data_IF_194317126339
#
_entry.id   IF_194317126339
#
_cell.length_a   1.000
_cell.length_b   1.000
_cell.length_c   1.000
_cell.angle_alpha   90.00
_cell.angle_beta   90.00
_cell.angle_gamma   90.00
#
_symmetry.space_group_name_H-M   'P 1'
#
loop_
_entity.id
_entity.type
_entity.pdbx_description
1 polymer ?
#
# COMPACT_ATOMS: atom_id res chain seq x y z
N UNK A 1 28.29 -45.29 0.56
CA UNK A 1 26.63 -44.93 0.71
C UNK A 1 26.33 -44.07 0.56
N UNK A 2 25.72 -43.48 -0.99
CA UNK A 2 25.23 -42.49 -1.21
C UNK A 2 23.86 -42.43 -0.89
N UNK A 3 24.04 -40.85 0.07
CA UNK A 3 22.74 -39.97 0.22
C UNK A 3 21.61 -39.55 -1.06
N UNK A 4 21.05 -40.08 -1.55
CA UNK A 4 20.39 -39.21 -2.74
C UNK A 4 19.18 -37.90 -1.94
N UNK A 5 19.92 -36.80 -2.23
CA UNK A 5 19.15 -35.62 -2.03
C UNK A 5 17.99 -35.39 -3.32
N UNK A 6 16.60 -36.21 -2.73
CA UNK A 6 15.36 -35.93 -3.39
C UNK A 6 14.92 -34.82 -4.05
N UNK A 7 15.29 -34.11 -5.18
CA UNK A 7 14.91 -32.86 -5.58
C UNK A 7 12.99 -33.20 -5.46
N UNK A 8 12.45 -32.54 -4.50
CA UNK A 8 11.10 -31.94 -4.78
C UNK A 8 10.68 -30.94 -5.73
N UNK A 9 10.23 -31.81 -6.88
CA UNK A 9 9.58 -31.09 -8.31
C UNK A 9 8.74 -30.26 -7.77
N UNK A 10 8.59 -28.86 -8.24
CA UNK A 10 7.18 -28.21 -7.71
C UNK A 10 6.11 -28.50 -8.29
N UNK A 11 4.81 -28.66 -7.69
CA UNK A 11 4.17 -29.10 -7.54
C UNK A 11 3.60 -28.17 -9.72
N UNK A 12 3.00 -29.17 -10.33
CA UNK A 12 2.48 -28.99 -11.09
C UNK A 12 1.42 -28.19 -11.26
N UNK A 13 1.16 -26.65 -11.77
CA UNK A 13 -0.04 -26.19 -11.60
C UNK A 13 -1.08 -26.97 -12.13
N UNK A 14 -1.97 -26.87 -11.73
CA UNK A 14 -3.66 -27.32 -11.79
C UNK A 14 -4.43 -26.51 -12.67
N UNK A 15 -4.28 -26.57 -14.02
CA UNK A 15 -4.56 -25.88 -15.21
C UNK A 15 -5.90 -25.78 -14.81
N UNK A 16 -7.18 -25.24 -14.32
CA UNK A 16 -8.04 -25.13 -13.55
C UNK A 16 -8.78 -23.94 -14.30
N UNK A 17 -10.06 -23.61 -14.82
CA UNK A 17 -10.64 -22.81 -15.49
C UNK A 17 -10.66 -21.27 -14.76
N UNK A 18 -10.68 -21.91 -13.34
CA UNK A 18 -10.57 -20.49 -12.07
C UNK A 18 -9.00 -19.82 -12.29
N UNK A 19 -7.84 -21.12 -12.40
CA UNK A 19 -6.66 -20.41 -12.29
C UNK A 19 -6.35 -19.47 -13.88
N UNK A 20 -6.84 -20.02 -14.86
CA UNK A 20 -6.79 -19.28 -16.15
C UNK A 20 -7.41 -17.67 -15.80
N UNK A 21 -8.50 -17.53 -15.33
CA UNK A 21 -9.46 -16.53 -15.01
C UNK A 21 -8.48 -15.73 -14.07
N UNK A 22 -7.76 -16.34 -13.14
CA UNK A 22 -6.82 -15.62 -12.25
C UNK A 22 -5.42 -14.96 -12.83
N UNK A 23 -4.69 -15.60 -13.93
CA UNK A 23 -4.11 -15.29 -14.81
C UNK A 23 -4.40 -14.01 -15.28
N UNK A 24 -5.59 -14.24 -15.93
CA UNK A 24 -5.93 -12.92 -16.93
C UNK A 24 -6.23 -11.94 -16.43
N UNK A 25 -7.07 -11.87 -14.85
CA UNK A 25 -6.62 -10.51 -14.09
C UNK A 25 -5.96 -9.90 -13.64
N UNK A 26 -4.90 -10.98 -13.12
CA UNK A 26 -3.32 -10.38 -13.24
C UNK A 26 -2.59 -9.43 -13.83
N UNK A 27 -2.62 -9.82 -15.11
CA UNK A 27 -2.38 -8.90 -16.26
C UNK A 27 -3.22 -7.36 -16.71
N UNK A 28 -4.53 -7.35 -16.14
CA UNK A 28 -4.88 -6.09 -16.28
C UNK A 28 -4.03 -5.13 -15.24
N UNK A 29 -3.82 -4.29 -16.09
CA UNK A 29 -2.90 -2.97 -15.90
C UNK A 29 -3.71 -1.76 -14.57
N UNK A 30 -2.52 -1.22 -13.83
CA UNK A 30 -3.44 -0.36 -13.04
C UNK A 30 -4.24 0.53 -13.84
N UNK A 31 -5.00 1.20 -13.21
CA UNK A 31 -6.04 2.18 -13.69
C UNK A 31 -6.94 2.14 -15.29
N UNK A 32 -6.83 0.88 -15.51
CA UNK A 32 -7.75 -0.27 -16.95
C UNK A 32 -8.58 -1.40 -15.97
N UNK A 33 -9.87 -1.49 -16.30
CA UNK A 33 -10.96 -2.49 -16.27
C UNK A 33 -10.78 -3.05 -17.61
N UNK A 34 -11.14 -4.66 -16.85
CA UNK A 34 -11.37 -5.45 -18.10
C UNK A 34 -13.06 -6.04 -17.63
N UNK A 35 -13.88 -6.18 -18.87
CA UNK A 35 -15.37 -6.89 -18.57
C UNK A 35 -15.56 -8.66 -18.04
N UNK A 36 -16.32 -8.74 -17.19
CA UNK A 36 -16.32 -10.36 -17.11
C UNK A 36 -16.18 -11.18 -18.90
N UNK A 37 -17.03 -10.76 -19.50
CA UNK A 37 -17.09 -11.15 -20.73
C UNK A 37 -15.54 -11.08 -21.34
N UNK A 38 -14.76 -10.34 -21.57
CA UNK A 38 -13.70 -10.20 -21.82
C UNK A 38 -12.17 -10.77 -21.36
N UNK A 39 -12.07 -11.03 -19.60
CA UNK A 39 -11.52 -11.76 -19.23
C UNK A 39 -11.85 -13.29 -18.97
N UNK A 40 -13.30 -13.62 -19.49
CA UNK A 40 -13.46 -15.30 -20.03
C UNK A 40 -13.40 -15.19 -21.18
N UNK A 41 -13.20 -14.32 -22.33
CA UNK A 41 -12.37 -14.64 -23.53
C UNK A 41 -10.60 -15.03 -23.70
N UNK A 42 -10.30 -14.05 -23.05
CA UNK A 42 -8.97 -14.57 -22.93
C UNK A 42 -8.56 -15.30 -22.42
N UNK A 43 -8.93 -15.53 -21.37
CA UNK A 43 -8.87 -16.88 -20.52
C UNK A 43 -8.93 -18.68 -21.27
N UNK A 44 -9.23 -18.07 -22.64
CA UNK A 44 -9.85 -19.33 -23.50
C UNK A 44 -11.44 -19.88 -23.30
N UNK A 45 -12.12 -18.78 -22.17
CA UNK A 45 -13.57 -19.58 -22.27
C UNK A 45 -14.37 -18.75 -22.67
N UNK A 46 -14.77 -18.24 -24.03
CA UNK A 46 -15.12 -17.72 -24.62
C UNK A 46 -17.04 -17.91 -24.35
N UNK A 47 -18.16 -16.35 -23.96
CA UNK A 47 -19.00 -17.27 -23.16
C UNK A 47 -19.90 -17.59 -21.95
N UNK A 48 -18.38 -17.38 -21.47
CA UNK A 48 -18.58 -18.06 -19.72
C UNK A 48 -18.57 -16.42 -18.66
N UNK A 49 -18.88 -15.58 -18.97
CA UNK A 49 -18.45 -14.65 -17.86
C UNK A 49 -18.97 -14.69 -16.94
N UNK A 50 -20.15 -15.64 -16.49
CA UNK A 50 -20.82 -15.97 -15.16
C UNK A 50 -19.60 -16.80 -14.34
N UNK A 51 -18.48 -17.89 -14.81
CA UNK A 51 -18.10 -18.56 -14.35
C UNK A 51 -16.59 -17.46 -13.56
N UNK A 52 -16.40 -16.18 -14.25
CA UNK A 52 -15.51 -15.09 -13.84
C UNK A 52 -15.75 -14.77 -12.57
N UNK A 53 -17.31 -14.03 -12.66
CA UNK A 53 -17.95 -14.12 -11.24
C UNK A 53 -17.70 -15.04 -10.24
N UNK A 54 -18.01 -16.51 -10.63
CA UNK A 54 -18.19 -17.74 -9.58
C UNK A 54 -16.73 -17.50 -8.98
N UNK A 55 -15.50 -17.78 -10.26
CA UNK A 55 -14.34 -17.91 -9.37
C UNK A 55 -14.03 -16.17 -8.66
N UNK A 56 -14.10 -15.08 -9.03
CA UNK A 56 -13.88 -14.36 -7.90
C UNK A 56 -14.53 -14.24 -6.57
N UNK A 57 -16.06 -14.98 -6.77
CA UNK A 57 -16.49 -15.24 -5.38
C UNK A 57 -15.72 -15.89 -4.78
N UNK A 58 -15.26 -17.16 -5.15
CA UNK A 58 -14.38 -18.34 -4.56
C UNK A 58 -13.36 -18.03 -4.27
N UNK A 59 -12.48 -17.30 -4.83
CA UNK A 59 -11.46 -16.93 -4.86
C UNK A 59 -10.34 -17.23 -3.23
N UNK A 60 -9.81 -18.00 -3.25
CA UNK A 60 -8.71 -18.13 -1.84
C UNK A 60 -8.71 -16.73 -0.54
N UNK A 61 -9.01 -16.93 0.43
CA UNK A 61 -8.26 -15.87 1.02
C UNK A 61 -6.96 -15.34 0.49
N UNK A 62 -6.55 -14.17 0.47
CA UNK A 62 -5.38 -13.77 0.35
C UNK A 62 -4.61 -14.02 -1.39
N UNK A 63 -5.48 -14.46 -2.03
CA UNK A 63 -4.77 -14.46 -3.33
C UNK A 63 -5.31 -13.16 -4.03
N UNK A 64 -4.09 -13.02 -4.06
CA UNK A 64 -3.35 -11.64 -5.20
C UNK A 64 -3.77 -11.36 -6.27
N UNK A 65 -5.20 -11.09 -6.46
CA UNK A 65 -6.19 -10.81 -7.55
C UNK A 65 -6.53 -9.66 -7.64
N UNK A 66 -6.17 -9.03 -8.61
CA UNK A 66 -6.92 -7.64 -8.82
C UNK A 66 -8.13 -7.49 -9.25
N UNK A 67 -9.21 -8.03 -8.28
CA UNK A 67 -10.82 -8.01 -8.92
C UNK A 67 -11.48 -7.39 -8.85
N UNK A 68 -10.95 -6.09 -8.42
CA UNK A 68 -11.52 -4.65 -8.83
C UNK A 68 -11.57 -4.04 -10.04
N UNK A 69 -10.73 -4.60 -10.67
CA UNK A 69 -10.60 -4.44 -12.24
C UNK A 69 -11.56 -4.75 -13.33
N UNK A 70 -12.57 -5.78 -12.61
CA UNK A 70 -13.49 -6.67 -13.22
C UNK A 70 -14.51 -6.17 -13.11
N UNK A 71 -15.69 -5.46 -14.48
CA UNK A 71 -16.45 -5.05 -14.14
C UNK A 71 -17.46 -5.44 -15.42
N UNK A 72 -18.68 -5.27 -15.36
CA UNK A 72 -19.80 -5.60 -16.50
C UNK A 72 -19.70 -4.39 -17.62
N UNK A 73 -20.30 -5.44 -18.55
CA UNK A 73 -20.07 -5.08 -19.78
C UNK A 73 -21.24 -3.30 -20.40
N UNK A 74 -21.51 -3.15 -19.35
CA UNK A 74 -22.40 -1.90 -19.23
C UNK A 74 -21.36 -0.63 -18.20
N UNK A 75 -19.82 -1.21 -18.43
CA UNK A 75 -19.11 0.32 -17.74
C UNK A 75 -19.08 0.37 -15.74
N UNK A 76 -19.83 -0.90 -15.27
CA UNK A 76 -20.25 -0.25 -14.12
C UNK A 76 -20.11 -1.91 -13.11
N UNK A 77 -19.22 -1.08 -11.99
CA UNK A 77 -19.09 -2.26 -11.36
C UNK A 77 -20.33 -3.18 -10.79
N UNK A 78 -20.00 -4.08 -10.10
CA UNK A 78 -21.21 -5.07 -9.91
C UNK A 78 -21.56 -5.15 -8.25
N UNK A 79 -22.49 -5.77 -7.74
CA UNK A 79 -23.09 -6.22 -6.63
C UNK A 79 -23.17 -7.74 -6.53
N UNK A 80 -21.84 -7.83 -5.78
CA UNK A 80 -21.95 -9.41 -5.46
C UNK A 80 -22.65 -10.06 -4.67
N UNK A 81 -23.02 -9.25 -3.55
CA UNK A 81 -23.33 -9.43 -2.48
C UNK A 81 -25.14 -8.68 -1.83
N UNK A 82 -25.66 -8.35 -2.76
CA UNK A 82 -27.09 -7.40 -2.38
C UNK A 82 -26.91 -6.51 -1.46
N UNK A 83 -25.36 -6.31 -1.10
CA UNK A 83 -26.26 -4.92 0.22
C UNK A 83 -25.27 -4.06 -0.31
N UNK A 84 -24.98 -3.73 -1.45
CA UNK A 84 -24.64 -2.39 -2.01
C UNK A 84 -22.96 -2.52 -1.28
N UNK A 85 -22.51 -2.49 0.31
CA UNK A 85 -21.31 -2.08 0.52
C UNK A 85 -19.86 -2.61 -0.33
N UNK A 86 -20.06 -3.86 -1.13
CA UNK A 86 -19.21 -4.43 -1.83
C UNK A 86 -19.07 -3.18 -3.05
N UNK A 87 -19.79 -2.65 -3.47
CA UNK A 87 -20.00 -2.02 -4.95
C UNK A 87 -19.20 -0.72 -4.17
N UNK A 88 -19.55 0.31 -3.23
CA UNK A 88 -18.62 1.47 -3.07
C UNK A 88 -17.43 0.95 -2.48
N UNK A 89 -17.17 0.02 -1.79
CA UNK A 89 -15.22 -0.69 -2.03
C UNK A 89 -14.64 -1.07 -3.21
N UNK A 90 -15.27 -1.48 -4.21
CA UNK A 90 -14.80 -1.42 -5.76
C UNK A 90 -14.53 -0.22 -6.51
N UNK A 91 -16.15 0.63 -6.12
CA UNK A 91 -15.83 1.75 -7.00
C UNK A 91 -14.41 2.81 -5.87
N UNK A 92 -14.75 2.44 -4.90
CA UNK A 92 -13.48 3.33 -4.38
C UNK A 92 -11.96 2.92 -4.87
N UNK A 93 -11.77 1.45 -4.95
CA UNK A 93 -10.37 1.12 -5.29
C UNK A 93 -10.03 1.21 -6.70
N UNK A 94 -11.14 1.67 -7.51
CA UNK A 94 -10.81 1.40 -8.95
C UNK A 94 -10.62 3.55 -8.75
N UNK A 95 -11.36 4.13 -8.02
CA UNK A 95 -11.21 5.66 -8.02
C UNK A 95 -9.86 5.79 -7.45
N UNK A 96 -9.01 5.06 -6.60
CA UNK A 96 -8.01 5.36 -6.38
C UNK A 96 -6.86 4.27 -7.41
N UNK A 97 -7.61 3.73 -7.85
CA UNK A 97 -6.19 3.52 -9.35
C UNK A 97 -6.36 4.68 -10.42
N UNK A 98 -7.22 5.52 -10.34
CA UNK A 98 -7.26 6.65 -11.13
C UNK A 98 -8.79 6.93 -12.16
N UNK A 99 -9.30 5.67 -11.96
CA UNK A 99 -10.64 5.23 -12.99
C UNK A 99 -11.83 6.39 -12.57
N UNK A 100 -12.49 7.02 -13.60
CA UNK A 100 -13.18 8.36 -13.65
C UNK A 100 -14.71 7.92 -13.71
N UNK A 101 -15.36 7.77 -12.56
CA UNK A 101 -17.12 7.91 -13.39
C UNK A 101 -18.16 8.81 -13.47
N UNK A 102 -18.85 8.28 -14.22
CA UNK A 102 -19.74 9.45 -14.43
C UNK A 102 -20.77 9.79 -13.81
N UNK A 103 -21.48 10.66 -13.61
CA UNK A 103 -22.51 11.36 -12.80
C UNK A 103 -23.80 9.85 -12.80
N UNK A 104 -23.70 8.88 -13.80
CA UNK A 104 -24.04 7.69 -13.59
C UNK A 104 -23.54 6.90 -13.16
N UNK A 105 -22.62 6.55 -12.57
CA UNK A 105 -21.91 5.53 -11.80
C UNK A 105 -21.18 4.83 -13.23
N UNK A 106 -20.76 5.31 -14.43
CA UNK A 106 -20.37 4.08 -15.35
C UNK A 106 -19.25 4.49 -15.60
N UNK A 107 -17.59 3.46 -16.15
CA UNK A 107 -16.49 3.69 -16.32
C UNK A 107 -16.33 4.13 -18.07
N UNK A 108 -15.80 4.98 -18.41
CA UNK A 108 -15.63 4.99 -19.73
C UNK A 108 -15.15 4.11 -20.32
N UNK A 109 -15.12 3.28 -21.10
CA UNK A 109 -14.33 1.89 -21.47
C UNK A 109 -13.83 2.31 -22.46
N UNK A 110 -13.66 2.85 -23.55
CA UNK A 110 -12.45 3.74 -24.13
C UNK A 110 -12.09 4.25 -23.80
N UNK A 111 -11.63 5.39 -22.75
CA UNK A 111 -10.41 5.48 -21.93
C UNK A 111 -9.75 4.61 -21.12
N UNK A 112 -10.44 3.65 -19.92
CA UNK A 112 -10.18 2.92 -18.95
C UNK A 112 -10.40 1.71 -19.53
N UNK A 113 -10.85 1.06 -20.41
CA UNK A 113 -10.86 -0.41 -21.30
C UNK A 113 -10.27 -0.77 -21.33
N UNK A 114 -9.36 -2.49 -20.70
CA UNK A 114 -8.06 -2.55 -20.92
C UNK A 114 -8.01 -3.29 -22.42
N UNK A 115 -6.99 -3.28 -23.61
CA UNK A 115 -7.28 -3.77 -24.27
C UNK A 115 -5.64 -4.03 -24.77
N UNK A 116 -5.37 -6.05 -24.74
CA UNK A 116 -4.43 -6.38 -24.35
C UNK A 116 -3.65 -6.75 -25.88
N UNK A 117 -3.96 -6.17 -26.75
CA UNK A 117 -3.53 -6.05 -28.06
C UNK A 117 -2.81 -4.76 -28.32
N UNK A 118 -3.38 -3.62 -27.86
CA UNK A 118 -2.88 -2.63 -27.88
C UNK A 118 -1.12 -2.53 -27.10
N UNK A 119 -0.23 -2.43 -28.27
CA UNK A 119 1.55 -2.64 -28.11
C UNK A 119 1.34 -0.87 -27.17
N UNK A 120 2.02 -0.86 -26.39
CA UNK A 120 2.58 0.11 -25.43
C UNK A 120 2.84 1.10 -26.81
N UNK A 121 2.25 1.65 -26.64
CA UNK A 121 2.56 3.25 -27.81
C UNK A 121 3.59 3.63 -26.99
N UNK A 122 5.04 3.49 -28.25
CA UNK A 122 5.64 4.70 -27.90
C UNK A 122 6.51 3.96 -26.90
N UNK A 123 7.52 2.33 -27.28
CA UNK A 123 8.72 2.80 -27.09
C UNK A 123 9.26 4.13 -27.90
N UNK A 124 9.59 4.94 -27.46
CA UNK A 124 10.92 6.29 -27.72
C UNK A 124 11.98 5.32 -27.43
N UNK A 125 12.80 4.86 -28.71
CA UNK A 125 14.07 4.68 -28.73
C UNK A 125 14.81 5.39 -27.85
N UNK A 126 14.98 5.34 -27.10
CA UNK A 126 15.97 6.10 -25.58
C UNK A 126 17.21 5.83 -25.55
N UNK A 127 18.06 6.41 -26.69
CA UNK A 127 19.25 6.48 -26.55
C UNK A 127 19.65 6.51 -25.38
N UNK A 128 20.63 5.28 -24.63
CA UNK A 128 20.98 4.27 -23.85
C UNK A 128 21.64 6.27 -22.43
N UNK A 129 20.27 6.72 -21.89
CA UNK A 129 20.81 7.67 -20.83
C UNK A 129 21.61 7.45 -19.97
N UNK A 130 22.47 7.37 -20.20
CA UNK A 130 23.56 7.22 -18.59
C UNK A 130 23.34 7.57 -17.54
N UNK A 131 23.66 6.51 -16.40
CA UNK A 131 23.20 6.92 -14.91
C UNK A 131 23.46 8.31 -14.44
N UNK A 132 22.14 8.91 -15.05
CA UNK A 132 21.72 10.70 -14.62
C UNK A 132 21.41 10.29 -13.11
N UNK A 133 22.65 11.12 -12.31
CA UNK A 133 22.13 11.39 -11.22
C UNK A 133 20.84 11.50 -10.08
N UNK A 134 20.85 11.17 -9.16
CA UNK A 134 19.49 11.25 -7.95
C UNK A 134 18.66 12.41 -8.08
N UNK A 135 19.92 13.15 -8.45
CA UNK A 135 18.98 14.86 -8.92
C UNK A 135 18.59 15.17 -9.97
N UNK A 136 19.01 14.68 -10.84
CA UNK A 136 18.44 14.94 -12.72
C UNK A 136 17.21 13.44 -12.24
N UNK A 137 17.08 12.77 -11.64
CA UNK A 137 15.79 11.92 -11.46
C UNK A 137 14.62 12.99 -10.74
N UNK A 138 14.87 13.30 -9.38
CA UNK A 138 14.21 14.60 -8.86
C UNK A 138 13.40 15.27 -9.73
N UNK A 139 14.29 15.69 -10.37
CA UNK A 139 13.71 16.87 -11.42
C UNK A 139 12.69 16.59 -12.55
N UNK A 140 13.10 15.33 -13.16
CA UNK A 140 12.36 14.46 -13.92
C UNK A 140 10.80 14.10 -13.53
N UNK A 141 11.02 13.69 -12.11
CA UNK A 141 9.68 13.42 -10.97
C UNK A 141 8.76 14.99 -11.15
N UNK A 142 10.04 16.03 -10.55
CA UNK A 142 9.00 16.97 -10.36
C UNK A 142 8.41 17.11 -11.90
N UNK A 143 8.84 17.59 -12.55
CA UNK A 143 8.21 17.85 -14.23
C UNK A 143 7.40 16.99 -14.35
N UNK A 144 6.90 15.66 -14.16
CA UNK A 144 5.83 15.00 -14.37
C UNK A 144 4.59 15.46 -12.96
N UNK A 145 4.85 16.04 -12.14
CA UNK A 145 4.16 15.82 -10.97
C UNK A 145 3.30 17.43 -11.26
N UNK A 146 4.09 18.42 -11.72
CA UNK A 146 3.48 19.77 -11.34
C UNK A 146 2.59 20.17 -12.10
N UNK A 147 2.49 19.61 -13.52
CA UNK A 147 1.04 19.75 -13.97
C UNK A 147 -0.28 19.22 -13.83
N UNK A 148 -0.51 18.24 -12.85
CA UNK A 148 -1.25 17.60 -12.17
C UNK A 148 -1.95 17.86 -11.18
N UNK A 149 -1.07 19.07 -10.37
CA UNK A 149 -1.56 19.61 -9.02
C UNK A 149 -2.20 21.10 -9.56
N UNK A 150 -3.15 21.72 -8.50
CA UNK A 150 -3.58 23.20 -8.55
C UNK A 150 -3.45 24.07 -7.34
N UNK A 151 -3.05 24.74 -7.58
CA UNK A 151 -3.18 25.86 -6.18
C UNK A 151 -4.30 25.75 -5.11
N UNK A 152 -5.35 25.27 -5.67
CA UNK A 152 -6.07 25.31 -4.58
C UNK A 152 -6.04 24.01 -3.48
N UNK A 153 -5.67 22.91 -4.44
CA UNK A 153 -5.37 21.44 -3.63
C UNK A 153 -4.50 21.68 -2.44
N UNK A 154 -2.81 22.52 -3.42
CA UNK A 154 -1.87 22.50 -2.39
C UNK A 154 -2.53 23.42 -0.95
N UNK A 155 -2.97 24.81 -1.35
CA UNK A 155 -3.31 25.08 0.13
C UNK A 155 -4.06 24.32 1.24
N UNK A 156 -5.02 23.78 0.54
CA UNK A 156 -6.02 23.05 1.26
C UNK A 156 -5.10 21.51 2.02
N UNK A 157 -4.28 21.01 0.86
CA UNK A 157 -3.00 20.17 2.03
C UNK A 157 -2.40 20.60 2.86
N UNK A 158 -1.60 22.02 2.39
CA UNK A 158 -0.40 22.34 3.52
C UNK A 158 -1.46 22.59 4.69
N UNK A 159 -2.85 23.22 4.75
CA UNK A 159 -3.05 23.89 5.81
C UNK A 159 -3.47 22.47 6.79
N UNK A 160 -4.23 21.69 6.07
CA UNK A 160 -4.68 20.28 7.14
C UNK A 160 -3.46 19.18 7.11
N UNK A 161 -2.47 19.18 6.81
CA UNK A 161 -0.92 18.72 7.43
C UNK A 161 -0.17 19.56 8.11
N UNK A 162 -0.59 20.91 8.23
CA UNK A 162 -0.03 21.99 9.28
C UNK A 162 1.54 22.15 8.45
N UNK A 163 1.62 21.87 7.53
CA UNK A 163 3.10 21.41 7.44
C UNK A 163 3.85 22.88 6.96
N UNK A 164 5.40 22.90 6.78
CA UNK A 164 6.16 23.98 6.33
C UNK A 164 6.66 23.78 4.71
N UNK A 165 5.98 22.54 4.11
CA UNK A 165 6.70 21.86 2.76
C UNK A 165 6.15 22.55 1.82
N UNK A 166 6.25 23.12 0.53
CA UNK A 166 5.88 23.30 -0.61
C UNK A 166 4.55 22.08 -0.75
N UNK A 167 3.84 22.71 -1.43
CA UNK A 167 2.87 21.65 -2.23
C UNK A 167 2.45 21.93 -3.89
N UNK A 168 2.52 20.71 -4.76
CA UNK A 168 1.73 20.89 -6.45
C UNK A 168 0.79 20.59 -6.01
N UNK A 169 -0.15 20.03 -5.24
CA UNK A 169 -1.75 19.88 -4.99
C UNK A 169 -2.35 18.86 -5.92
N UNK A 170 -1.09 17.87 -5.69
CA UNK A 170 -1.30 16.28 -6.63
C UNK A 170 -2.22 16.01 -5.85
N UNK A 171 -3.67 15.16 -6.35
CA UNK A 171 -4.18 14.21 -5.32
C UNK A 171 -3.66 12.72 -5.71
N UNK A 172 -3.82 12.12 -4.60
CA UNK A 172 -3.09 10.50 -4.34
C UNK A 172 -3.21 9.61 -5.19
N UNK A 173 -4.27 9.81 -6.00
CA UNK A 173 -4.65 8.77 -7.50
C UNK A 173 -3.57 9.03 -8.44
N UNK A 174 -3.35 10.03 -8.72
CA UNK A 174 -2.70 11.21 -9.34
C UNK A 174 -0.68 11.10 -9.38
N UNK A 175 -0.64 11.06 -8.21
CA UNK A 175 0.62 10.87 -7.93
C UNK A 175 0.68 9.32 -7.74
N UNK A 176 0.21 8.15 -7.53
CA UNK A 176 0.38 7.02 -7.71
C UNK A 176 0.19 6.43 -9.30
N UNK A 177 -0.70 6.85 -10.05
CA UNK A 177 -0.15 6.62 -11.57
C UNK A 177 0.77 7.26 -11.67
N UNK A 178 1.48 8.35 -11.25
CA UNK A 178 2.80 9.05 -11.88
C UNK A 178 3.87 7.96 -11.37
N UNK A 179 4.00 7.14 -10.26
CA UNK A 179 4.82 6.49 -9.84
C UNK A 179 5.03 5.21 -10.76
N UNK A 180 3.71 4.84 -11.45
CA UNK A 180 3.20 3.66 -12.03
C UNK A 180 4.05 3.70 -13.40
N UNK A 181 3.75 5.04 -13.66
CA UNK A 181 4.34 5.12 -14.90
C UNK A 181 5.79 5.33 -15.30
N UNK A 182 6.40 6.14 -13.91
CA UNK A 182 7.41 6.38 -13.66
C UNK A 182 8.25 4.93 -13.82
N UNK A 183 8.06 4.01 -12.72
CA UNK A 183 8.57 3.08 -12.97
C UNK A 183 8.40 1.94 -13.81
N UNK A 184 7.40 1.71 -14.67
CA UNK A 184 6.92 1.06 -15.80
C UNK A 184 7.89 1.83 -17.00
N UNK A 185 8.96 2.82 -16.87
CA UNK A 185 10.34 3.31 -17.81
C UNK A 185 11.34 3.27 -17.39
N UNK A 186 11.42 2.33 -15.31
CA UNK A 186 12.31 2.17 -15.28
C UNK A 186 12.62 0.93 -14.96
N UNK A 187 12.57 -0.15 -15.52
CA UNK A 187 11.92 -1.67 -15.07
C UNK A 187 13.26 -1.96 -14.99
N UNK A 188 14.73 -1.64 -14.97
CA UNK A 188 15.61 -1.95 -14.54
C UNK A 188 16.39 -1.08 -12.87
N UNK A 189 15.26 -0.77 -12.35
CA UNK A 189 15.30 -0.08 -10.98
C UNK A 189 16.16 -1.23 -10.33
N UNK A 190 17.61 -0.71 -9.95
CA UNK A 190 18.35 -1.68 -8.76
C UNK A 190 17.88 -0.87 -7.43
N UNK A 191 18.82 -1.77 -6.09
CA UNK A 191 18.24 -1.35 -4.75
C UNK A 191 19.08 -0.44 -4.79
N UNK A 192 20.28 0.21 -4.62
CA UNK A 192 21.38 1.32 -4.82
C UNK A 192 20.95 2.40 -5.49
N UNK A 193 19.80 2.37 -6.25
CA UNK A 193 19.35 3.36 -7.45
C UNK A 193 17.96 3.93 -6.80
N UNK A 194 17.33 2.19 -5.87
CA UNK A 194 15.96 3.27 -5.40
C UNK A 194 16.66 3.78 -4.02
N UNK A 195 17.30 3.35 -3.25
CA UNK A 195 17.90 3.95 -2.30
C UNK A 195 18.23 5.47 -2.34
N UNK A 196 19.03 5.81 -3.16
CA UNK A 196 19.43 6.94 -3.63
C UNK A 196 18.36 7.91 -3.71
N UNK A 197 17.85 7.50 -4.71
CA UNK A 197 16.35 8.24 -5.13
C UNK A 197 15.37 8.44 -3.83
N UNK A 198 15.35 7.31 -3.20
CA UNK A 198 14.31 7.78 -2.41
C UNK A 198 14.96 8.94 -1.40
N UNK A 199 16.25 8.98 -0.82
CA UNK A 199 17.02 9.93 -0.06
C UNK A 199 16.79 11.24 -0.40
N UNK A 200 17.36 11.19 -2.35
CA UNK A 200 17.02 12.63 -2.60
C UNK A 200 15.73 13.43 -2.95
N UNK A 201 14.35 12.32 -2.94
CA UNK A 201 13.44 12.92 -2.90
C UNK A 201 12.75 13.34 -1.56
N UNK A 202 13.25 12.88 -0.52
CA UNK A 202 13.45 13.09 1.07
C UNK A 202 13.66 14.25 1.40
N UNK A 203 15.14 14.88 0.51
CA UNK A 203 15.77 15.86 0.83
C UNK A 203 15.18 17.05 0.40
N UNK A 204 13.93 16.74 -0.56
CA UNK A 204 13.21 17.84 -1.13
C UNK A 204 12.20 19.09 -0.19
N UNK A 205 12.05 20.20 -0.34
CA UNK A 205 11.08 20.92 0.43
C UNK A 205 9.60 20.51 0.01
N UNK A 206 9.43 19.73 -0.91
CA UNK A 206 8.15 19.30 -1.46
C UNK A 206 7.30 18.04 -1.21
N UNK A 207 6.30 18.52 -0.71
CA UNK A 207 5.25 17.08 -0.38
C UNK A 207 5.06 15.61 -1.40
N UNK A 208 5.20 15.96 -2.42
CA UNK A 208 4.80 15.37 -3.08
C UNK A 208 5.85 14.76 -3.96
N UNK A 209 6.98 14.89 -4.14
CA UNK A 209 8.14 14.10 -4.07
C UNK A 209 8.26 13.33 -3.41
N UNK A 210 7.92 13.96 -1.81
CA UNK A 210 8.84 12.79 -0.83
C UNK A 210 7.43 11.43 -0.36
N UNK A 211 6.03 12.09 -0.51
CA UNK A 211 5.18 11.42 -1.24
C UNK A 211 5.09 10.32 -2.20
N UNK A 212 5.80 10.08 -3.34
CA UNK A 212 6.78 9.86 -4.74
C UNK A 212 7.72 8.83 -4.04
N UNK A 213 8.37 9.36 -3.47
CA UNK A 213 9.51 8.38 -2.60
C UNK A 213 9.32 7.17 -1.94
N UNK A 214 8.24 7.91 -1.11
CA UNK A 214 7.20 6.26 0.06
C UNK A 214 6.70 5.47 -0.98
N UNK A 215 5.84 5.88 -2.04
CA UNK A 215 5.18 4.96 -2.77
C UNK A 215 6.60 4.19 -3.49
N UNK A 216 7.18 4.83 -4.13
CA UNK A 216 8.46 3.63 -4.66
C UNK A 216 8.83 2.87 -3.50
N UNK A 217 9.19 3.14 -2.29
CA UNK A 217 10.01 2.02 -1.15
C UNK A 217 8.94 1.21 -1.08
N UNK A 218 7.74 1.43 -0.86
CA UNK A 218 6.36 0.20 -0.71
C UNK A 218 6.25 -0.52 -2.05
N UNK A 219 6.56 0.05 -3.74
CA UNK A 219 6.03 -0.71 -4.63
C UNK A 219 7.57 -1.42 -4.81
N UNK A 220 8.65 -1.10 -4.40
CA UNK A 220 10.39 -2.09 -4.24
C UNK A 220 10.45 -2.71 -3.36
N UNK A 221 9.59 -2.62 -2.38
CA UNK A 221 9.76 -3.32 -1.08
C UNK A 221 10.56 -5.02 -1.20
N UNK A 222 10.16 -5.35 -2.25
CA UNK A 222 11.28 -7.26 -2.61
C UNK A 222 12.73 -5.95 -2.82
N UNK A 223 13.01 -5.04 -3.03
CA UNK A 223 14.30 -4.64 -3.40
C UNK A 223 15.05 -4.55 -2.47
N UNK A 224 14.17 -3.94 -1.18
CA UNK A 224 14.82 -3.62 0.58
C UNK A 224 15.49 -5.09 0.76
N UNK A 225 16.32 -4.29 1.99
CA UNK A 225 17.28 -5.24 2.70
C UNK A 225 16.72 -4.66 4.04
N UNK A 226 17.09 -5.97 5.36
CA UNK A 226 17.42 -5.81 6.53
C UNK A 226 18.26 -3.81 7.09
N UNK A 227 19.12 -4.37 5.70
CA UNK A 227 20.48 -2.79 6.21
C UNK A 227 19.93 -1.24 5.61
N UNK A 228 18.51 -1.58 5.03
CA UNK A 228 17.98 -0.25 5.07
C UNK A 228 17.15 0.32 5.86
N UNK A 229 16.90 -0.77 7.26
CA UNK A 229 16.18 0.01 8.21
C UNK A 229 17.40 1.19 8.90
N UNK A 230 18.48 1.46 8.61
CA UNK A 230 19.20 3.27 8.75
C UNK A 230 18.34 3.88 7.74
N UNK A 231 18.40 3.68 6.53
CA UNK A 231 17.21 4.83 5.39
C UNK A 231 16.28 5.05 6.55
N UNK A 232 15.59 4.29 6.55
CA UNK A 232 14.00 4.27 7.24
C UNK A 232 14.02 4.79 8.40
N UNK A 233 14.87 4.89 9.34
CA UNK A 233 15.04 5.85 10.10
C UNK A 233 15.51 7.58 10.13
N UNK A 234 16.49 7.85 9.18
CA UNK A 234 16.63 8.74 8.70
C UNK A 234 14.93 9.45 8.24
N UNK A 235 14.52 8.92 7.33
CA UNK A 235 13.28 9.51 6.90
C UNK A 235 12.45 9.80 7.51
N UNK A 236 12.15 8.82 8.37
CA UNK A 236 11.39 8.76 9.46
C UNK A 236 11.39 10.10 10.92
N UNK A 237 12.71 10.62 10.94
CA UNK A 237 13.19 11.60 11.72
C UNK A 237 12.91 12.84 10.93
N UNK A 238 13.46 12.98 10.13
CA UNK A 238 12.98 14.11 9.07
C UNK A 238 11.63 14.11 8.86
N UNK A 239 10.67 13.42 8.83
CA UNK A 239 9.08 13.46 8.48
C UNK A 239 8.37 14.48 9.05
N UNK A 240 8.74 14.72 9.83
CA UNK A 240 7.42 16.10 10.55
C UNK A 240 6.00 16.05 10.65
N UNK A 241 5.66 15.20 10.34
CA UNK A 241 4.13 14.88 9.41
C UNK A 241 3.75 13.18 9.98
N UNK A 242 2.65 12.62 10.53
CA UNK A 242 1.84 11.79 10.92
C UNK A 242 2.21 11.06 9.45
N UNK A 243 1.49 11.54 8.43
CA UNK A 243 1.08 10.96 7.20
C UNK A 243 2.31 10.47 6.63
N UNK A 244 3.64 10.83 6.54
CA UNK A 244 5.01 10.12 5.86
C UNK A 244 5.24 8.82 7.25
N UNK A 245 4.88 9.09 8.49
CA UNK A 245 5.39 8.21 9.66
C UNK A 245 4.53 6.94 9.48
N UNK A 246 3.05 7.23 9.27
CA UNK A 246 1.85 6.21 9.17
C UNK A 246 1.95 5.20 8.50
N UNK A 247 2.78 5.83 7.11
CA UNK A 247 3.17 5.41 5.99
C UNK A 247 4.10 4.31 6.13
N UNK A 248 5.70 4.85 6.06
CA UNK A 248 6.54 4.29 6.18
C UNK A 248 6.70 3.15 7.29
N UNK A 249 5.77 3.47 8.67
CA UNK A 249 5.89 2.09 9.53
C UNK A 249 4.68 1.29 9.17
N UNK A 250 3.74 1.72 8.87
CA UNK A 250 2.58 0.50 8.03
C UNK A 250 3.10 -0.37 6.86
N UNK A 251 3.39 0.32 5.93
CA UNK A 251 3.43 0.38 4.59
C UNK A 251 5.11 -0.30 3.89
N UNK A 252 6.23 -0.05 4.99
CA UNK A 252 7.26 -0.28 4.22
C UNK A 252 7.83 -1.12 5.94
N UNK A 253 8.23 -0.83 7.28
CA UNK A 253 8.72 -0.96 7.58
C UNK A 253 8.14 -2.34 8.03
N UNK A 254 6.82 -2.12 8.56
CA UNK A 254 5.94 -3.51 8.92
C UNK A 254 6.45 -4.94 8.28
N UNK A 255 6.08 -4.72 6.95
CA UNK A 255 6.49 -5.77 6.06
C UNK A 255 7.85 -6.38 5.74
N UNK A 256 8.78 -5.47 5.95
CA UNK A 256 9.90 -5.76 6.35
C UNK A 256 10.60 -6.79 7.47
N UNK A 257 9.47 -6.25 8.47
CA UNK A 257 9.95 -6.97 9.97
C UNK A 257 9.22 -8.45 10.13
N UNK A 258 8.14 -8.54 9.20
CA UNK A 258 7.66 -9.56 8.77
C UNK A 258 8.31 -10.64 8.06
N UNK A 259 8.91 -10.27 6.90
CA UNK A 259 10.07 -10.97 6.03
C UNK A 259 11.40 -11.43 6.91
N UNK A 260 11.82 -10.32 7.67
CA UNK A 260 13.37 -10.47 8.84
C UNK A 260 13.39 -10.25 9.60
N UNK A 261 12.80 -10.70 10.63
CA UNK A 261 12.54 -11.12 12.26
C UNK A 261 13.73 -10.12 13.00
N UNK A 262 14.86 -10.40 12.56
CA UNK A 262 16.02 -10.00 13.23
C UNK A 262 15.33 -8.18 13.29
N UNK A 263 14.99 -7.41 12.25
CA UNK A 263 14.46 -6.21 12.06
C UNK A 263 13.73 -5.70 13.66
N UNK A 264 12.94 -7.00 14.33
CA UNK A 264 12.72 -6.73 15.82
C UNK A 264 13.77 -5.75 16.50
N UNK A 265 14.75 -6.01 16.58
CA UNK A 265 15.88 -5.48 17.11
C UNK A 265 15.82 -3.85 17.24
N UNK A 266 15.05 -3.79 15.96
CA UNK A 266 15.34 -1.74 15.61
C UNK A 266 13.89 -1.50 15.84
N UNK A 267 13.15 -2.33 15.69
CA UNK A 267 12.21 -1.51 16.67
C UNK A 267 12.15 -2.00 18.17
N UNK A 268 12.76 -2.93 18.83
CA UNK A 268 13.12 -2.38 20.30
C UNK A 268 13.70 -1.77 20.44
N UNK A 269 14.91 -0.99 19.71
CA UNK A 269 15.21 0.19 19.85
C UNK A 269 14.73 1.25 19.94
N UNK A 270 13.48 1.59 18.87
CA UNK A 270 12.64 2.44 18.20
C UNK A 270 12.04 2.99 19.67
N UNK A 271 11.31 2.11 20.08
CA UNK A 271 10.30 2.17 20.90
C UNK A 271 10.72 3.00 22.18
N UNK A 272 11.93 2.74 22.66
CA UNK A 272 12.48 4.20 23.34
C UNK A 272 13.71 4.82 23.20
N UNK A 273 13.02 5.13 21.73
CA UNK A 273 13.98 6.60 21.25
C UNK A 273 13.33 8.12 21.85
N UNK A 274 14.43 9.30 21.74
CA UNK A 274 14.07 10.07 22.50
C UNK A 274 12.68 10.88 21.33
N UNK A 275 13.13 10.34 20.04
CA UNK A 275 12.13 11.13 19.22
C UNK A 275 10.84 10.10 19.26
N UNK A 276 9.42 10.51 19.75
CA UNK A 276 7.96 10.18 19.13
C UNK A 276 7.47 9.53 17.92
N UNK A 277 8.17 10.22 16.92
CA UNK A 277 8.19 9.56 15.84
C UNK A 277 8.82 8.28 15.68
N UNK A 278 9.86 7.94 16.08
CA UNK A 278 10.18 6.57 16.02
C UNK A 278 9.73 5.66 16.73
N UNK A 279 9.23 5.96 18.36
CA UNK A 279 8.26 5.21 19.13
C UNK A 279 6.96 4.59 18.55
N UNK A 280 6.03 6.23 17.75
CA UNK A 280 5.19 5.56 17.07
C UNK A 280 5.04 4.62 16.00
N UNK A 281 6.62 4.99 15.04
CA UNK A 281 6.62 3.86 14.04
C UNK A 281 6.89 2.18 15.21
N UNK A 282 7.48 1.78 15.86
CA UNK A 282 7.71 0.51 16.47
C UNK A 282 6.68 0.19 16.68
N UNK A 283 5.20 0.92 17.35
CA UNK A 283 4.23 -0.13 17.10
C UNK A 283 3.10 -0.10 16.35
N UNK A 284 3.85 0.98 15.52
CA UNK A 284 2.35 0.49 13.74
C UNK A 284 3.40 -0.05 13.05
N UNK A 285 4.45 -0.55 13.18
CA UNK A 285 5.16 -1.45 12.00
C UNK A 285 4.52 -3.07 12.76
N UNK A 286 4.25 -2.93 13.68
CA UNK A 286 3.48 -4.12 13.88
C UNK A 286 1.73 -4.18 13.92
N UNK A 287 1.14 -3.06 13.01
CA UNK A 287 -0.52 -3.09 12.53
C UNK A 287 -0.85 -4.11 11.87
N UNK A 288 -0.11 -4.43 10.85
CA UNK A 288 -0.85 -4.67 9.32
C UNK A 288 -0.73 -7.13 10.03
N UNK A 289 0.37 -7.50 10.50
CA UNK A 289 0.06 -8.40 10.98
C UNK A 289 -1.00 -8.74 12.05
N UNK A 290 -0.76 -7.62 13.25
CA UNK A 290 -1.85 -7.83 14.38
C UNK A 290 -3.39 -7.81 13.63
N UNK A 291 -3.68 -7.10 12.73
CA UNK A 291 -5.09 -6.49 11.89
C UNK A 291 -5.57 -7.88 11.44
N UNK A 292 -4.05 -8.66 10.28
CA UNK A 292 -4.41 -9.86 10.02
C UNK A 292 -4.96 -10.85 11.34
N UNK A 293 -5.24 -10.88 12.42
CA UNK A 293 -5.36 -11.55 12.88
C UNK A 293 -4.14 -12.39 13.82
N UNK A 294 -3.05 -12.51 13.14
CA UNK A 294 -1.60 -12.65 13.75
C UNK A 294 -0.75 -11.88 14.67
N UNK A 295 0.53 -11.81 13.42
CA UNK A 295 1.18 -10.67 14.53
C UNK A 295 2.03 -11.15 16.07
N UNK A 296 3.11 -10.30 16.22
CA UNK A 296 3.89 -10.51 17.88
C UNK A 296 2.85 -9.38 18.61
N UNK A 297 2.15 -10.24 19.33
CA UNK A 297 0.72 -9.72 20.35
C UNK A 297 1.61 -9.37 21.70
N UNK A 298 2.98 -10.52 21.72
CA UNK A 298 3.44 -9.95 23.22
C UNK A 298 4.29 -8.75 23.03
N UNK A 299 4.61 -8.57 21.75
CA UNK A 299 5.76 -7.39 21.79
C UNK A 299 4.54 -5.91 21.27
N UNK A 300 3.64 -6.47 21.19
CA UNK A 300 2.59 -5.49 20.91
C UNK A 300 2.57 -4.55 22.49
N UNK A 301 2.15 -5.59 23.10
CA UNK A 301 1.87 -5.34 24.73
C UNK A 301 2.97 -5.02 25.62
N UNK A 302 4.13 -5.12 25.20
CA UNK A 302 5.22 -4.47 25.75
C UNK A 302 5.65 -2.91 25.42
N UNK A 303 5.25 -2.87 24.39
CA UNK A 303 5.51 -1.50 23.78
C UNK A 303 4.34 -0.69 24.14
N UNK A 304 3.29 -1.27 24.56
CA UNK A 304 2.19 -0.29 24.93
C UNK A 304 2.29 -0.07 26.43
N UNK A 305 2.73 -1.16 27.01
CA UNK A 305 3.07 -0.89 28.56
C UNK A 305 4.11 -0.26 29.06
N UNK A 306 5.11 0.26 27.93
CA UNK A 306 6.18 1.02 27.97
C UNK A 306 5.54 2.61 28.06
N UNK A 307 4.31 2.86 26.88
CA UNK A 307 4.02 3.68 26.23
C UNK A 307 2.85 4.79 27.02
N UNK A 308 2.12 3.60 27.51
CA UNK A 308 0.66 4.10 28.20
C UNK A 308 0.40 5.47 28.68
N UNK A 309 1.18 5.63 29.73
CA UNK A 309 1.45 7.39 30.41
C UNK A 309 2.51 8.07 29.53
N UNK A 310 2.49 8.22 28.15
CA UNK A 310 3.14 8.84 27.72
C UNK A 310 1.82 10.15 26.99
N UNK A 311 2.29 11.70 27.40
CA UNK A 311 0.93 12.79 26.69
C UNK A 311 1.11 12.78 25.61
N UNK A 312 1.72 12.04 25.07
CA UNK A 312 2.23 12.47 23.42
C UNK A 312 1.40 11.89 22.98
N UNK A 313 0.19 12.61 21.64
CA UNK A 313 -1.11 13.11 21.15
C UNK A 313 -0.83 11.42 20.25
N UNK A 314 -0.06 11.83 19.64
CA UNK A 314 0.21 10.51 18.26
C UNK A 314 0.52 9.65 19.20
N UNK A 315 1.44 9.05 20.21
CA UNK A 315 1.44 7.77 20.71
C UNK A 315 0.59 7.66 21.30
N UNK A 316 -0.42 8.07 21.93
CA UNK A 316 -1.88 8.08 22.28
C UNK A 316 -3.01 7.37 21.20
N UNK A 317 -2.85 8.20 19.99
CA UNK A 317 -3.63 7.72 18.95
C UNK A 317 -3.13 5.82 18.35
N UNK A 318 -1.56 6.15 18.12
CA UNK A 318 -1.33 4.89 17.66
C UNK A 318 -1.53 3.35 18.39
N UNK A 319 -1.52 3.69 19.32
CA UNK A 319 -1.78 2.86 20.38
C UNK A 319 -3.60 2.39 20.09
N UNK A 320 -4.19 3.36 20.45
CA UNK A 320 -5.94 3.08 19.98
C UNK A 320 -5.63 2.37 18.80
N UNK A 321 -5.30 3.14 17.93
CA UNK A 321 -5.52 2.71 16.55
C UNK A 321 -5.37 1.16 16.41
N UNK A 322 -4.30 0.65 16.60
CA UNK A 322 -3.42 -0.88 16.99
C UNK A 322 -4.56 -1.56 17.98
N UNK A 323 -4.88 -1.44 18.64
CA UNK A 323 -6.10 -2.14 19.61
C UNK A 323 -7.34 -2.11 18.66
N UNK A 324 -8.02 -1.29 18.25
CA UNK A 324 -8.77 -1.15 17.33
C UNK A 324 -8.91 -2.41 16.05
N UNK A 325 -7.60 -2.05 15.67
CA UNK A 325 -7.45 -2.80 14.38
C UNK A 325 -7.42 -4.17 14.61
N UNK A 326 -7.32 -4.68 15.67
CA UNK A 326 -6.88 -6.14 16.42
C UNK A 326 -8.34 -6.53 17.37
N UNK A 327 -9.03 -5.05 17.52
CA UNK A 327 -10.40 -5.75 18.19
C UNK A 327 -11.44 -6.17 17.66
N UNK A 328 -11.51 -6.49 15.73
CA UNK A 328 -12.05 -6.64 14.60
C UNK A 328 -12.09 -7.90 14.53
N UNK A 329 -10.96 -8.59 14.85
CA UNK A 329 -10.83 -10.08 14.90
C UNK A 329 -11.29 -10.63 16.34
N UNK A 330 -9.97 -9.85 17.27
CA UNK A 330 -9.71 -10.46 18.57
C UNK A 330 -10.39 -9.54 19.69
N UNK A 331 -11.47 -9.52 19.75
CA UNK A 331 -12.18 -8.70 20.61
C UNK A 331 -11.82 -9.25 22.03
N UNK A 332 -12.00 -9.90 22.52
CA UNK A 332 -11.72 -10.83 24.05
C UNK A 332 -10.13 -9.86 24.33
N UNK A 333 -9.37 -10.24 23.55
CA UNK A 333 -7.97 -10.26 24.04
C UNK A 333 -7.58 -8.33 24.05
N UNK A 334 -8.60 -7.63 23.15
CA UNK A 334 -8.65 -6.31 23.72
C UNK A 334 -9.41 -6.28 24.84
N UNK A 335 -10.14 -6.54 25.30
CA UNK A 335 -10.95 -6.29 26.32
C UNK A 335 -10.37 -6.84 27.58
N UNK A 336 -9.39 -7.87 27.30
CA UNK A 336 -8.77 -8.22 28.51
C UNK A 336 -8.05 -7.10 28.70
N UNK A 337 -6.82 -6.76 27.38
CA UNK A 337 -5.36 -5.77 27.50
C UNK A 337 -6.33 -4.39 28.02
N UNK A 338 -7.64 -4.20 28.01
CA UNK A 338 -7.94 -2.78 28.85
C UNK A 338 -8.17 -2.68 29.84
N UNK A 339 -9.14 -4.24 30.49
CA UNK A 339 -9.19 -4.46 31.78
C UNK A 339 -7.94 -4.69 32.44
N UNK A 340 -6.89 -5.01 32.39
CA UNK A 340 -5.70 -5.41 33.09
C UNK A 340 -5.04 -4.03 33.57
N UNK A 341 -5.22 -2.67 32.68
CA UNK A 341 -4.61 -1.88 32.21
C UNK A 341 -5.35 -0.47 32.71
N UNK A 342 -7.01 -0.83 33.25
CA UNK A 342 -7.60 0.17 33.57
C UNK A 342 -6.75 1.31 34.20
N UNK A 343 -6.99 2.70 34.71
CA UNK A 343 -6.27 3.88 35.14
C UNK A 343 -5.11 4.16 34.55
N UNK A 344 -4.39 3.36 33.50
CA UNK A 344 -3.30 3.99 32.83
C UNK A 344 -3.43 4.43 31.45
N UNK A 345 -4.86 3.97 31.04
CA UNK A 345 -5.22 3.72 29.47
C UNK A 345 -5.18 5.36 29.54
N UNK A 346 -4.61 6.46 28.31
CA UNK A 346 -5.14 7.86 28.05
C UNK A 346 -6.74 7.88 27.93
N UNK A 347 -7.85 8.81 27.74
CA UNK A 347 -8.93 8.76 27.02
C UNK A 347 -8.97 8.91 25.95
N UNK A 348 -7.92 9.13 24.94
CA UNK A 348 -8.08 8.84 23.64
C UNK A 348 -7.44 7.71 23.00
N UNK A 349 -6.90 6.44 24.04
CA UNK A 349 -6.48 5.29 23.92
C UNK A 349 -7.72 4.59 23.88
N UNK A 350 -8.36 4.72 25.03
CA UNK A 350 -9.38 4.04 25.48
C UNK A 350 -10.33 3.79 24.33
N UNK A 351 -11.31 5.58 24.12
CA UNK A 351 -12.07 5.80 23.06
C UNK A 351 -11.93 5.34 21.86
N UNK A 352 -10.47 5.46 21.08
CA UNK A 352 -10.29 4.75 19.86
C UNK A 352 -10.37 3.01 19.72
N UNK A 353 -9.64 2.41 21.01
CA UNK A 353 -9.83 1.22 21.03
C UNK A 353 -11.00 0.45 20.71
N UNK A 354 -12.15 0.93 21.56
CA UNK A 354 -13.37 0.52 22.09
C UNK A 354 -14.61 0.48 20.89
N UNK A 355 -14.32 1.19 19.53
CA UNK A 355 -14.90 1.75 18.86
C UNK A 355 -15.35 0.07 18.08
N UNK A 356 -14.91 -0.93 18.64
CA UNK A 356 -15.41 -2.50 17.15
C UNK A 356 -15.55 -3.22 18.94
N UNK A 357 -15.67 -2.79 19.69
CA UNK A 357 -16.28 -3.90 21.45
C UNK A 357 -17.61 -3.90 21.44
#
# INVERSE_FOLDING_TARGET
MELRYAIVSPVAAKNTPHEKIYAVIRHIPLGKVATYGQVAALAGLPGRARLVGTALREAPEGLDVPWQRVINAGGRVSSRGGLGIEEGYQRHLLEEEGVVFDSHGRIDLERFGWDPEAAPRGRAKGKGRGRQGPDAEVRAIAAILRPLGTPERAEGSKSYLKSDLDFLGVTTPDLRAAVHHWLAAHPRLDRPALVALAGALWATPCHELRAFGMELLQLRLPLLESGDAGLLEDLLRRSGSWAYVDFLAVQVMGPLVERDPRLNAVLDRWVKDPDFWLRRSAVLALLLPLRRGGGDWPRFVRYADRLLEEKEFFIRKALGWVLREVSKKHPERVRKFLREREGRLSGVTRREAEKYL
#
